data_IF_045643540040
#
_entry.id   IF_045643540040
#
_cell.length_a   1.000
_cell.length_b   1.000
_cell.length_c   1.000
_cell.angle_alpha   90.00
_cell.angle_beta   90.00
_cell.angle_gamma   90.00
#
_symmetry.space_group_name_H-M   'P 1'
#
loop_
_entity.id
_entity.type
_entity.pdbx_description
1 polymer ?
#
# COMPACT_ATOMS: atom_id res chain seq x y z
N UNK A 1 -13.36 -7.27 1.05
CA UNK A 1 -13.48 -6.46 -0.06
C UNK A 1 -12.83 -5.40 0.68
N UNK A 2 -12.01 -4.95 0.29
CA UNK A 2 -11.49 -3.14 1.17
C UNK A 2 -12.32 -2.38 1.43
N UNK A 3 -12.72 -1.64 2.47
CA UNK A 3 -13.30 -0.13 2.68
C UNK A 3 -12.36 0.46 2.82
N UNK A 4 -11.83 1.43 1.68
CA UNK A 4 -10.79 2.32 1.62
C UNK A 4 -11.15 3.95 2.30
N UNK A 5 -11.60 4.21 2.59
CA UNK A 5 -12.08 5.30 3.22
C UNK A 5 -12.05 5.84 4.88
N UNK A 6 -12.15 4.48 5.60
CA UNK A 6 -12.06 3.89 6.78
C UNK A 6 -11.06 3.23 7.25
N UNK A 7 -10.23 3.78 8.02
CA UNK A 7 -9.65 2.94 9.28
C UNK A 7 -9.96 1.64 9.42
N UNK A 8 -9.12 0.24 9.60
CA UNK A 8 -9.15 -0.86 9.60
C UNK A 8 -10.59 -1.18 11.07
N UNK A 9 -11.44 -1.38 11.27
CA UNK A 9 -12.43 -1.65 12.12
C UNK A 9 -12.03 -3.60 12.12
N UNK A 10 -11.05 -3.14 13.60
CA UNK A 10 -10.46 -4.54 13.57
C UNK A 10 -11.54 -5.71 13.84
N UNK A 11 -11.78 -6.57 12.82
CA UNK A 11 -12.50 -7.73 12.67
C UNK A 11 -11.44 -9.14 13.09
N UNK A 12 -11.57 -9.47 14.49
CA UNK A 12 -11.23 -10.44 15.10
C UNK A 12 -11.49 -12.08 14.03
N UNK A 13 -10.94 -12.08 13.21
CA UNK A 13 -11.33 -13.34 12.65
C UNK A 13 -10.24 -14.20 13.24
N UNK A 14 -10.92 -15.44 14.12
CA UNK A 14 -9.83 -16.47 14.88
C UNK A 14 -9.75 -17.63 13.82
N UNK A 15 -8.70 -17.31 12.81
CA UNK A 15 -8.18 -18.88 12.60
C UNK A 15 -7.40 -19.56 13.44
N UNK A 16 -8.28 -20.45 14.22
CA UNK A 16 -7.58 -21.12 14.92
C UNK A 16 -7.21 -22.20 14.40
N UNK A 17 -5.25 -22.33 14.22
CA UNK A 17 -4.98 -23.66 13.95
C UNK A 17 -4.75 -24.70 15.03
N UNK A 18 -5.46 -25.20 15.51
CA UNK A 18 -5.44 -26.41 16.66
C UNK A 18 -5.37 -27.85 15.76
N UNK A 19 -4.85 -29.08 16.23
CA UNK A 19 -4.37 -29.96 15.86
C UNK A 19 -5.86 -31.37 15.67
N UNK A 20 -6.24 -32.01 14.16
CA UNK A 20 -6.40 -33.20 14.46
C UNK A 20 -6.90 -33.82 15.25
N UNK A 21 -7.90 -34.10 16.57
CA UNK A 21 -8.05 -35.32 16.79
C UNK A 21 -9.10 -35.94 16.72
N UNK A 22 -9.96 -37.23 16.57
CA UNK A 22 -11.17 -38.11 16.82
C UNK A 22 -12.71 -37.54 17.49
N UNK A 23 -13.28 -37.23 16.76
CA UNK A 23 -14.54 -38.41 17.27
C UNK A 23 -15.61 -38.20 16.37
N UNK A 24 -16.11 -39.56 16.29
CA UNK A 24 -17.49 -40.24 16.14
C UNK A 24 -18.76 -39.43 15.71
N UNK A 25 -19.08 -39.88 14.91
CA UNK A 25 -20.60 -39.58 14.06
C UNK A 25 -21.38 -39.21 15.28
N UNK A 26 -22.41 -39.14 14.37
CA UNK A 26 -23.98 -39.30 14.67
C UNK A 26 -24.87 -38.79 13.58
N UNK A 27 -25.50 -40.05 13.74
CA UNK A 27 -26.60 -40.41 12.83
C UNK A 27 -28.02 -39.55 13.01
N UNK A 28 -28.46 -38.61 11.78
CA UNK A 28 -30.12 -38.22 11.79
C UNK A 28 -30.69 -38.35 10.58
N UNK A 29 -32.00 -38.29 11.08
CA UNK A 29 -32.79 -39.50 10.33
C UNK A 29 -33.64 -38.67 9.19
N UNK A 30 -33.76 -40.00 8.19
CA UNK A 30 -34.93 -39.59 6.93
C UNK A 30 -36.55 -38.80 7.22
N UNK A 31 -36.55 -37.66 6.64
CA UNK A 31 -38.13 -37.26 6.76
C UNK A 31 -38.74 -37.16 5.04
N UNK A 32 -39.59 -37.81 4.75
CA UNK A 32 -39.98 -37.95 3.60
C UNK A 32 -40.83 -36.46 2.89
N UNK A 33 -40.53 -36.40 2.28
CA UNK A 33 -41.43 -35.41 1.13
C UNK A 33 -42.05 -36.42 0.07
N UNK A 34 -43.38 -36.32 0.02
CA UNK A 34 -44.35 -37.12 -0.85
C UNK A 34 -44.75 -36.48 -2.23
N UNK A 35 -44.69 -37.35 -3.32
CA UNK A 35 -45.43 -37.43 -4.40
C UNK A 35 -46.73 -36.58 -5.06
N UNK A 36 -46.07 -35.94 -5.97
CA UNK A 36 -47.37 -35.36 -6.70
C UNK A 36 -47.51 -35.78 -8.71
N UNK A 37 -48.76 -35.79 -8.79
CA UNK A 37 -49.01 -37.40 -9.66
C UNK A 37 -48.86 -36.54 -11.64
N UNK A 38 -48.27 -37.39 -11.95
CA UNK A 38 -48.17 -36.89 -13.85
C UNK A 38 -49.70 -37.70 -13.67
N UNK A 39 -50.64 -36.71 -14.73
CA UNK A 39 -52.29 -37.15 -14.84
C UNK A 39 -51.50 -37.32 -16.35
N UNK A 40 -51.78 -39.11 -16.55
CA UNK A 40 -52.22 -40.03 -18.31
C UNK A 40 -53.43 -39.32 -18.97
N UNK A 41 -53.18 -38.84 -19.96
CA UNK A 41 -54.58 -38.99 -20.36
C UNK A 41 -54.34 -39.99 -21.77
N UNK A 42 -55.16 -41.11 -21.73
CA UNK A 42 -55.15 -41.94 -22.41
C UNK A 42 -56.23 -41.71 -23.57
N UNK A 43 -55.77 -41.76 -25.02
CA UNK A 43 -56.39 -42.01 -26.23
C UNK A 43 -55.66 -43.22 -26.91
N UNK A 44 -56.93 -44.02 -26.96
CA UNK A 44 -56.61 -45.05 -27.67
C UNK A 44 -57.11 -45.25 -29.56
N UNK A 45 -55.53 -45.44 -30.05
CA UNK A 45 -55.89 -45.91 -31.46
C UNK A 45 -54.58 -46.44 -31.65
N UNK A 46 -54.62 -47.76 -32.22
CA UNK A 46 -53.58 -48.39 -32.71
C UNK A 46 -53.48 -47.35 -34.41
N UNK A 47 -51.67 -46.88 -34.15
CA UNK A 47 -51.35 -46.83 -35.67
C UNK A 47 -49.94 -46.94 -34.62
N UNK A 48 -48.76 -47.62 -35.46
CA UNK A 48 -47.72 -47.39 -35.22
C UNK A 48 -46.72 -46.44 -35.50
N UNK A 49 -46.30 -45.33 -34.21
CA UNK A 49 -45.72 -44.42 -34.43
C UNK A 49 -44.15 -44.52 -33.53
N UNK A 50 -42.87 -44.73 -34.76
CA UNK A 50 -42.03 -44.65 -34.14
C UNK A 50 -42.03 -43.24 -33.92
N UNK A 51 -41.26 -43.37 -32.59
CA UNK A 51 -40.93 -42.14 -31.75
C UNK A 51 -39.30 -42.20 -32.22
N UNK A 52 -39.03 -41.43 -32.95
CA UNK A 52 -37.66 -40.57 -32.77
C UNK A 52 -36.86 -40.20 -31.40
N UNK A 53 -36.36 -40.99 -30.57
CA UNK A 53 -36.43 -39.91 -29.24
C UNK A 53 -35.42 -38.64 -29.92
N UNK A 54 -36.36 -37.28 -29.42
CA UNK A 54 -36.00 -36.10 -29.49
C UNK A 54 -34.45 -35.95 -28.45
N UNK A 55 -33.66 -35.22 -29.08
CA UNK A 55 -32.55 -35.49 -28.60
C UNK A 55 -32.14 -34.26 -27.41
N UNK A 56 -33.65 -33.69 -26.83
CA UNK A 56 -33.31 -32.83 -26.42
C UNK A 56 -32.19 -33.18 -25.20
N UNK A 57 -31.92 -34.10 -24.39
CA UNK A 57 -31.33 -34.59 -23.82
C UNK A 57 -29.87 -34.08 -23.91
N UNK A 58 -29.30 -34.76 -24.78
CA UNK A 58 -27.95 -34.41 -25.31
C UNK A 58 -27.83 -32.91 -26.14
N UNK A 59 -28.87 -32.28 -26.53
CA UNK A 59 -28.52 -30.67 -26.65
C UNK A 59 -28.28 -29.79 -25.19
N UNK A 60 -29.44 -30.02 -24.64
CA UNK A 60 -29.01 -29.35 -22.75
C UNK A 60 -27.95 -30.28 -22.18
N UNK A 61 -26.84 -31.42 -21.97
CA UNK A 61 -25.66 -31.68 -21.99
C UNK A 61 -24.93 -31.07 -22.80
N UNK A 62 -25.18 -30.58 -23.87
CA UNK A 62 -23.56 -30.03 -24.84
C UNK A 62 -24.21 -28.58 -24.24
N UNK A 63 -24.84 -28.15 -23.91
CA UNK A 63 -25.25 -26.82 -23.85
C UNK A 63 -24.43 -26.83 -22.37
N UNK A 64 -24.67 -26.92 -21.43
CA UNK A 64 -24.39 -27.44 -20.24
C UNK A 64 -22.68 -27.46 -20.35
N UNK A 65 -21.91 -28.69 -20.86
CA UNK A 65 -20.77 -28.37 -21.12
C UNK A 65 -20.64 -27.97 -21.88
N UNK A 66 -20.68 -26.59 -22.55
CA UNK A 66 -19.88 -25.78 -23.02
C UNK A 66 -20.18 -24.55 -22.45
N UNK A 67 -21.09 -24.20 -21.64
CA UNK A 67 -20.99 -23.39 -20.75
C UNK A 67 -19.99 -23.86 -19.39
N UNK A 68 -20.06 -25.23 -19.24
CA UNK A 68 -19.03 -25.02 -17.98
C UNK A 68 -17.53 -25.06 -18.89
N UNK A 69 -17.61 -25.11 -19.70
CA UNK A 69 -16.19 -25.10 -20.46
C UNK A 69 -15.61 -23.73 -21.37
N UNK A 70 -17.12 -23.24 -21.03
CA UNK A 70 -16.91 -21.77 -21.29
C UNK A 70 -15.82 -20.70 -20.09
N UNK A 71 -16.68 -21.30 -18.66
CA UNK A 71 -16.58 -20.57 -17.14
C UNK A 71 -15.33 -21.52 -17.21
N UNK A 72 -14.59 -22.47 -17.66
CA UNK A 72 -13.67 -22.86 -16.85
C UNK A 72 -11.67 -22.17 -17.93
N UNK A 73 -12.63 -22.11 -19.35
CA UNK A 73 -11.32 -21.11 -19.76
C UNK A 73 -11.69 -19.45 -19.79
N UNK A 74 -12.82 -18.96 -18.73
CA UNK A 74 -12.62 -17.59 -18.47
C UNK A 74 -12.37 -17.17 -16.80
N UNK A 75 -11.74 -18.36 -16.41
CA UNK A 75 -11.20 -18.03 -14.84
C UNK A 75 -9.64 -17.51 -15.49
N UNK A 76 -10.15 -16.20 -15.17
CA UNK A 76 -8.84 -15.04 -15.17
C UNK A 76 -7.46 -16.17 -14.74
N UNK A 77 -6.11 -16.51 -15.12
CA UNK A 77 -5.19 -16.59 -14.49
C UNK A 77 -4.81 -15.22 -14.24
N UNK A 78 -4.66 -13.76 -14.35
CA UNK A 78 -4.07 -12.87 -14.24
C UNK A 78 -3.84 -12.72 -12.72
N UNK A 79 -5.20 -12.75 -11.64
CA UNK A 79 -4.69 -12.29 -10.26
C UNK A 79 -4.07 -13.54 -9.67
N UNK A 80 -4.01 -14.72 -10.08
CA UNK A 80 -2.85 -15.80 -9.38
C UNK A 80 -1.47 -15.00 -10.29
N UNK A 81 -1.19 -14.85 -11.44
CA UNK A 81 -0.01 -14.58 -11.85
C UNK A 81 0.68 -13.30 -11.16
N UNK A 82 -0.62 -12.16 -10.87
CA UNK A 82 -0.19 -11.11 -9.95
C UNK A 82 0.36 -11.29 -8.65
N UNK A 83 -0.03 -12.27 -7.89
CA UNK A 83 0.05 -12.85 -6.18
C UNK A 83 1.63 -13.73 -6.65
N UNK A 84 1.95 -14.51 -7.35
CA UNK A 84 3.05 -14.71 -8.07
C UNK A 84 3.88 -14.01 -8.10
N UNK A 85 4.30 -12.73 -9.40
CA UNK A 85 4.80 -12.09 -9.46
C UNK A 85 5.03 -11.19 -8.34
N UNK A 86 4.43 -11.04 -8.17
CA UNK A 86 4.49 -9.51 -6.74
C UNK A 86 4.33 -9.85 -5.19
N UNK A 87 5.63 -9.41 -4.71
CA UNK A 87 5.90 -10.15 -3.41
C UNK A 87 5.26 -9.12 -2.79
N UNK A 88 4.12 -9.97 -1.27
CA UNK A 88 3.77 -8.88 -0.29
C UNK A 88 4.98 -8.12 0.23
N UNK A 89 6.06 -7.83 0.19
CA UNK A 89 6.80 -6.58 0.43
C UNK A 89 6.81 -5.13 -0.20
N UNK A 90 6.80 -5.63 -1.71
CA UNK A 90 6.20 -4.71 -2.99
C UNK A 90 4.96 -4.15 -2.80
N UNK A 91 3.98 -5.31 -2.05
CA UNK A 91 2.52 -4.97 -2.35
C UNK A 91 2.38 -3.41 -1.70
N UNK A 92 1.75 -2.61 -2.41
CA UNK A 92 1.39 -1.26 -1.53
C UNK A 92 -0.29 -1.20 -1.92
N UNK A 93 -1.24 -0.90 -0.78
CA UNK A 93 -2.68 -1.26 -0.83
C UNK A 93 -3.68 -0.80 -1.66
N UNK A 94 -3.17 0.42 -1.58
CA UNK A 94 -4.35 0.65 -3.11
C UNK A 94 -4.43 0.64 -4.21
N UNK A 95 -2.86 0.03 -4.67
CA UNK A 95 -2.24 -0.70 -6.09
C UNK A 95 -3.49 -1.53 -6.12
N UNK A 96 -2.92 -2.78 -4.65
CA UNK A 96 -3.43 -3.98 -4.45
C UNK A 96 -4.96 -3.76 -4.86
N UNK A 97 -5.70 -2.60 -4.16
CA UNK A 97 -7.20 -2.70 -4.21
C UNK A 97 -7.38 -2.32 -5.42
N UNK A 98 -6.59 -1.30 -6.24
CA UNK A 98 -7.24 -1.11 -7.49
C UNK A 98 -7.46 -2.65 -8.66
N UNK A 99 -5.97 -3.41 -8.84
CA UNK A 99 -6.04 -4.29 -9.35
C UNK A 99 -7.07 -5.61 -8.90
N UNK A 100 -7.52 -5.60 -8.11
CA UNK A 100 -8.80 -6.56 -7.80
C UNK A 100 -10.15 -5.90 -7.54
N UNK A 101 -9.83 -4.52 -7.83
CA UNK A 101 -11.89 -4.30 -7.82
C UNK A 101 -12.19 -3.69 -9.57
N UNK A 102 -10.60 -3.89 -10.53
CA UNK A 102 -10.75 -4.08 -12.08
C UNK A 102 -10.78 -5.73 -12.65
N UNK A 103 -10.70 -6.42 -11.46
CA UNK A 103 -9.85 -8.10 -11.91
C UNK A 103 -11.59 -9.09 -10.78
N UNK A 104 -12.44 -8.46 -10.55
CA UNK A 104 -13.41 -8.81 -9.47
C UNK A 104 -14.56 -9.07 -10.30
N UNK A 105 -14.75 -10.30 -10.18
CA UNK A 105 -16.43 -11.08 -11.26
C UNK A 105 -17.31 -11.59 -10.10
N UNK A 106 -18.50 -10.96 -10.13
CA UNK A 106 -19.52 -10.98 -9.48
C UNK A 106 -20.40 -12.40 -10.53
N UNK A 107 -20.08 -12.50 -11.41
CA UNK A 107 -20.90 -13.97 -12.10
C UNK A 107 -19.76 -15.53 -11.72
N UNK A 108 -18.85 -15.31 -11.36
CA UNK A 108 -17.98 -16.64 -11.13
C UNK A 108 -18.89 -17.73 -10.14
N UNK A 109 -18.85 -18.82 -10.85
CA UNK A 109 -19.74 -19.99 -10.53
C UNK A 109 -18.22 -20.98 -9.97
N UNK A 110 -18.47 -20.70 -8.70
CA UNK A 110 -16.74 -21.80 -8.00
C UNK A 110 -17.38 -23.10 -8.17
N UNK A 111 -16.91 -23.59 -9.30
CA UNK A 111 -16.73 -25.07 -9.28
C UNK A 111 -15.61 -25.76 -8.08
N UNK A 112 -16.09 -26.40 -7.01
CA UNK A 112 -15.98 -26.99 -5.89
C UNK A 112 -16.06 -28.62 -5.87
N UNK A 113 -14.90 -29.31 -6.19
CA UNK A 113 -14.80 -30.33 -6.42
C UNK A 113 -15.52 -30.78 -8.18
N UNK A 114 -17.01 -31.75 -7.51
CA UNK A 114 -18.43 -31.94 -9.02
C UNK A 114 -19.40 -31.08 -8.96
N UNK A 115 -19.61 -29.90 -8.28
CA UNK A 115 -20.66 -28.93 -8.08
C UNK A 115 -20.92 -27.67 -8.54
N UNK A 116 -21.31 -26.78 -9.20
CA UNK A 116 -21.16 -25.51 -9.09
C UNK A 116 -22.19 -24.73 -8.10
N UNK A 117 -20.89 -23.76 -7.32
CA UNK A 117 -21.86 -23.10 -6.35
C UNK A 117 -21.46 -21.91 -6.82
N UNK A 118 -22.60 -20.87 -6.85
CA UNK A 118 -22.42 -19.85 -6.31
C UNK A 118 -22.53 -19.58 -4.63
N UNK A 119 -21.27 -18.46 -4.39
CA UNK A 119 -21.17 -18.08 -3.12
C UNK A 119 -21.94 -16.54 -2.68
N UNK A 120 -23.08 -16.32 -2.97
CA UNK A 120 -23.89 -15.44 -2.72
C UNK A 120 -23.68 -14.35 -1.91
N UNK A 121 -22.42 -14.51 -0.94
CA UNK A 121 -22.28 -13.79 0.45
C UNK A 121 -20.30 -13.23 -0.28
N UNK A 122 -20.04 -14.10 -0.88
CA UNK A 122 -18.28 -13.22 -1.35
C UNK A 122 -18.68 -12.85 -3.06
N UNK A 123 -19.84 -13.26 -4.20
CA UNK A 123 -19.81 -12.68 -5.25
C UNK A 123 -21.28 -11.82 -5.07
N UNK A 124 -20.94 -10.53 -4.78
CA UNK A 124 -21.77 -9.32 -4.59
C UNK A 124 -21.70 -8.51 -5.35
N UNK A 125 -22.56 -7.39 -6.37
CA UNK A 125 -22.42 -6.37 -6.62
C UNK A 125 -22.17 -5.35 -6.16
N UNK A 126 -23.02 -5.46 -4.73
CA UNK A 126 -23.07 -4.22 -4.04
C UNK A 126 -21.61 -4.00 -3.66
N UNK A 127 -20.59 -5.35 -3.42
CA UNK A 127 -19.58 -4.99 -2.71
C UNK A 127 -18.63 -3.98 -3.98
N UNK A 128 -18.61 -4.53 -5.08
CA UNK A 128 -18.47 -3.85 -6.37
C UNK A 128 -18.51 -2.37 -6.24
N UNK A 129 -19.82 -2.23 -6.45
CA UNK A 129 -19.76 -0.99 -6.65
C UNK A 129 -19.28 0.03 -5.59
N UNK A 130 -19.75 -0.07 -4.04
CA UNK A 130 -18.89 0.11 -3.19
C UNK A 130 -17.81 0.69 -3.10
N UNK A 131 -16.99 -0.53 -3.72
CA UNK A 131 -15.15 -0.28 -3.63
C UNK A 131 -14.90 0.79 -4.73
N UNK A 132 -15.77 0.50 -5.91
CA UNK A 132 -15.16 1.81 -6.96
C UNK A 132 -16.24 3.26 -6.36
N UNK A 133 -17.26 3.54 -5.70
CA UNK A 133 -17.73 4.60 -4.94
C UNK A 133 -16.63 4.91 -4.11
N UNK A 134 -15.75 3.85 -3.38
CA UNK A 134 -14.77 4.45 -2.25
C UNK A 134 -13.29 4.71 -2.99
N UNK A 135 -13.01 3.76 -4.11
CA UNK A 135 -11.69 4.36 -4.91
C UNK A 135 -11.53 5.50 -5.25
N UNK A 136 -12.98 6.05 -6.15
CA UNK A 136 -13.10 6.87 -6.34
C UNK A 136 -13.32 8.42 -5.35
N UNK A 137 -13.44 8.17 -4.33
CA UNK A 137 -13.77 9.31 -3.07
C UNK A 137 -12.00 9.60 -2.95
N UNK A 138 -11.79 8.22 -2.83
CA UNK A 138 -9.97 8.45 -1.93
C UNK A 138 -9.41 9.21 -3.36
N UNK A 139 -9.47 8.55 -4.42
CA UNK A 139 -8.81 9.33 -5.70
C UNK A 139 -9.01 10.41 -5.77
N UNK A 140 -10.18 10.88 -5.77
CA UNK A 140 -10.56 12.39 -5.88
C UNK A 140 -9.77 13.75 -4.63
N UNK A 141 -9.37 12.90 -3.25
CA UNK A 141 -9.38 13.78 -2.62
C UNK A 141 -7.56 13.60 -2.43
N UNK A 142 -6.97 12.74 -2.96
CA UNK A 142 -5.48 12.22 -3.06
C UNK A 142 -5.07 13.88 -4.47
N UNK A 143 -5.81 13.82 -5.73
CA UNK A 143 -5.70 14.60 -6.47
C UNK A 143 -5.94 16.28 -5.91
N UNK A 144 -6.78 16.47 -5.49
CA UNK A 144 -6.82 17.50 -4.74
C UNK A 144 -5.95 17.80 -3.90
N UNK A 145 -5.16 16.78 -3.11
CA UNK A 145 -3.70 17.06 -1.91
C UNK A 145 -2.58 17.24 -3.46
N UNK A 146 -2.56 16.79 -4.65
CA UNK A 146 -1.83 16.32 -5.32
C UNK A 146 -1.30 18.24 -6.43
N UNK A 147 -2.70 18.77 -6.24
CA UNK A 147 -2.65 20.32 -6.77
C UNK A 147 -2.13 20.82 -6.01
N UNK A 148 -2.17 21.28 -4.31
CA UNK A 148 -1.75 22.05 -3.38
C UNK A 148 0.10 21.40 -2.80
N UNK A 149 0.47 20.13 -3.18
CA UNK A 149 1.69 20.06 -3.35
C UNK A 149 2.48 20.38 -4.73
N UNK A 150 2.13 20.07 -5.76
CA UNK A 150 2.42 21.55 -6.63
C UNK A 150 2.33 22.61 -6.22
N UNK A 151 1.27 23.59 -6.27
CA UNK A 151 1.39 24.82 -5.71
C UNK A 151 2.52 24.60 -4.37
N UNK A 152 2.79 24.20 -3.76
CA UNK A 152 4.06 24.23 -2.78
C UNK A 152 5.25 23.88 -3.30
N UNK A 153 5.40 22.94 -4.54
CA UNK A 153 6.50 23.16 -5.26
C UNK A 153 7.23 24.64 -5.79
N UNK A 154 5.48 25.11 -6.65
CA UNK A 154 5.72 26.47 -7.04
C UNK A 154 6.61 27.19 -6.22
N UNK A 155 5.63 27.68 -5.30
CA UNK A 155 6.38 28.39 -4.27
C UNK A 155 7.06 28.40 -3.87
N UNK A 156 7.78 27.19 -3.21
CA UNK A 156 8.87 27.49 -2.87
C UNK A 156 10.10 27.46 -3.79
N UNK A 157 9.84 27.16 -5.30
CA UNK A 157 10.70 27.23 -5.98
C UNK A 157 11.82 25.58 -5.89
N UNK A 158 11.24 24.56 -5.60
CA UNK A 158 11.73 23.62 -5.19
C UNK A 158 12.95 22.97 -6.39
N UNK A 159 12.47 23.31 -8.02
CA UNK A 159 13.29 23.14 -8.98
C UNK A 159 14.82 23.63 -8.70
N UNK A 160 15.23 24.35 -8.15
CA UNK A 160 16.11 25.64 -8.07
C UNK A 160 17.13 24.16 -7.33
N UNK A 161 16.01 23.96 -5.56
CA UNK A 161 17.13 22.62 -5.06
C UNK A 161 17.22 21.36 -5.70
N UNK A 162 17.01 21.59 -6.66
CA UNK A 162 17.07 19.72 -7.72
C UNK A 162 16.02 19.08 -7.72
N UNK A 163 14.51 19.36 -7.49
CA UNK A 163 14.08 18.26 -7.45
C UNK A 163 13.33 18.67 -8.33
N UNK A 164 13.02 18.02 -8.94
CA UNK A 164 12.05 17.39 -10.39
C UNK A 164 10.76 17.35 -9.86
N UNK A 165 9.84 17.83 -10.72
CA UNK A 165 8.70 17.68 -11.11
C UNK A 165 8.02 16.01 -10.64
N UNK A 166 9.09 15.16 -11.73
CA UNK A 166 8.62 13.50 -11.48
C UNK A 166 8.76 13.02 -9.97
N UNK A 167 10.17 13.39 -9.52
CA UNK A 167 10.60 13.13 -8.33
C UNK A 167 9.39 13.34 -6.98
N UNK A 168 8.64 14.38 -7.14
CA UNK A 168 7.71 15.04 -6.11
C UNK A 168 6.75 14.02 -6.02
N UNK A 169 6.33 14.07 -7.64
CA UNK A 169 5.01 13.21 -8.25
C UNK A 169 5.14 12.09 -7.77
N UNK A 170 6.41 10.98 -7.33
CA UNK A 170 6.52 9.88 -7.07
C UNK A 170 6.70 9.94 -5.75
N UNK A 171 7.04 10.47 -5.14
CA UNK A 171 7.17 10.91 -3.51
C UNK A 171 5.17 10.89 -3.44
N UNK A 172 4.43 11.38 -3.68
CA UNK A 172 3.17 11.57 -3.58
C UNK A 172 2.31 10.36 -3.96
N UNK A 173 2.69 9.68 -4.68
CA UNK A 173 2.36 8.64 -5.48
C UNK A 173 2.44 7.12 -3.88
N UNK A 174 3.65 7.58 -3.63
CA UNK A 174 4.33 6.65 -2.06
C UNK A 174 3.36 6.43 -1.38
N UNK A 175 3.10 7.65 -1.26
CA UNK A 175 2.21 8.14 -0.01
C UNK A 175 1.15 8.01 -0.10
N UNK A 176 0.18 8.23 -0.73
CA UNK A 176 -1.38 7.44 -1.74
C UNK A 176 -1.80 6.22 -1.68
N UNK A 177 -0.53 5.60 -2.22
CA UNK A 177 -0.54 4.36 -2.17
C UNK A 177 -0.55 3.29 -1.04
N UNK A 178 -0.07 3.90 -0.28
CA UNK A 178 0.44 3.35 1.37
C UNK A 178 -0.46 3.98 1.86
N UNK A 179 -1.12 5.38 2.44
CA UNK A 179 -2.40 5.61 3.33
C UNK A 179 -3.27 6.31 2.41
N UNK A 180 -3.81 5.10 2.09
CA UNK A 180 -5.25 6.01 1.12
C UNK A 180 -6.34 6.58 2.01
N UNK A 181 -6.54 6.68 3.12
CA UNK A 181 -7.55 6.23 3.67
C UNK A 181 -7.94 8.59 4.02
N UNK A 182 -9.13 8.80 3.93
CA UNK A 182 -9.37 9.78 3.90
C UNK A 182 -9.16 11.07 4.80
N UNK A 183 -8.95 10.20 6.18
CA UNK A 183 -8.67 10.97 7.38
C UNK A 183 -7.14 11.10 7.71
N UNK A 184 -6.44 10.27 6.96
CA UNK A 184 -5.16 10.68 6.87
C UNK A 184 -4.13 11.41 6.04
N UNK A 185 -5.01 12.57 5.31
CA UNK A 185 -4.78 13.42 4.10
C UNK A 185 -3.53 14.23 5.19
N UNK A 186 -3.23 14.18 6.79
CA UNK A 186 -2.06 15.07 7.28
C UNK A 186 -0.70 14.27 7.32
N UNK A 187 -1.02 13.31 7.76
CA UNK A 187 0.32 12.08 7.23
C UNK A 187 1.12 11.85 6.13
N UNK A 188 -0.19 11.75 4.77
CA UNK A 188 0.65 11.84 3.23
C UNK A 188 1.36 13.26 3.41
N UNK A 189 0.66 14.45 3.70
CA UNK A 189 1.28 15.92 3.44
C UNK A 189 2.37 15.81 3.87
N UNK A 190 2.82 15.36 5.48
CA UNK A 190 3.62 14.96 6.35
C UNK A 190 4.82 14.00 6.08
N UNK A 191 4.16 13.43 4.91
CA UNK A 191 5.27 12.22 4.25
C UNK A 191 5.89 13.08 3.16
N UNK A 192 5.22 13.40 2.17
CA UNK A 192 6.24 14.25 0.85
C UNK A 192 6.93 15.30 1.40
N UNK A 193 6.25 16.35 2.16
CA UNK A 193 7.25 17.16 2.24
C UNK A 193 8.25 17.17 3.23
N UNK A 194 8.21 16.08 4.18
CA UNK A 194 9.20 15.61 4.94
C UNK A 194 10.37 14.73 3.87
N UNK A 195 10.19 13.98 3.49
CA UNK A 195 10.76 13.30 2.07
C UNK A 195 11.97 14.17 1.31
N UNK A 196 11.05 15.20 0.41
CA UNK A 196 11.50 16.40 -0.33
C UNK A 196 12.46 17.07 0.43
N UNK A 197 12.50 17.50 1.85
CA UNK A 197 12.66 18.47 2.55
C UNK A 197 13.77 17.90 2.93
N UNK A 198 14.05 16.51 3.48
CA UNK A 198 15.62 15.37 4.10
C UNK A 198 16.20 15.17 2.70
N UNK A 199 15.94 15.06 1.20
CA UNK A 199 16.28 15.24 0.06
C UNK A 199 17.06 16.39 -0.34
N UNK A 200 16.58 17.00 0.20
CA UNK A 200 16.97 18.33 -0.41
C UNK A 200 18.12 18.48 0.88
N UNK A 201 18.08 18.67 1.63
CA UNK A 201 18.92 18.91 3.33
C UNK A 201 20.28 18.12 2.95
N UNK A 202 19.89 17.23 2.86
CA UNK A 202 21.12 15.55 2.51
C UNK A 202 21.60 16.12 1.42
N UNK A 203 21.33 16.30 0.24
CA UNK A 203 22.04 16.64 -0.73
C UNK A 203 22.97 18.10 -0.67
N UNK A 204 22.49 19.29 -0.24
CA UNK A 204 23.29 20.24 0.22
C UNK A 204 24.49 19.84 1.00
N UNK A 205 23.89 19.15 2.58
CA UNK A 205 24.97 18.54 3.30
C UNK A 205 26.53 17.84 2.87
N UNK A 206 25.97 17.26 1.49
CA UNK A 206 26.90 16.23 0.76
C UNK A 206 27.91 17.12 -0.14
N UNK A 207 27.41 17.81 -0.91
CA UNK A 207 27.70 18.97 -1.66
C UNK A 207 28.93 20.06 -1.14
N UNK A 208 28.59 20.22 0.53
CA UNK A 208 29.45 21.48 1.40
C UNK A 208 30.52 20.77 1.55
N UNK A 209 30.20 19.53 2.20
CA UNK A 209 31.41 18.30 2.23
C UNK A 209 32.72 17.98 1.01
N UNK A 210 31.90 17.56 -0.24
CA UNK A 210 32.38 17.85 -1.17
C UNK A 210 33.96 19.10 -1.76
N UNK A 211 33.12 20.14 -1.22
CA UNK A 211 33.85 21.31 -1.98
C UNK A 211 35.27 21.45 -0.65
N UNK A 212 35.09 20.64 0.85
CA UNK A 212 36.19 20.93 1.47
C UNK A 212 37.67 19.92 1.43
N UNK A 213 37.24 18.67 0.19
CA UNK A 213 37.75 17.85 0.27
C UNK A 213 38.47 17.54 -1.41
N UNK A 214 39.65 18.56 -1.49
CA UNK A 214 40.06 18.35 -3.16
C UNK A 214 40.68 17.31 -4.24
N UNK A 215 39.76 16.28 -3.31
CA UNK A 215 39.77 14.73 -4.12
C UNK A 215 38.67 14.21 -4.01
N UNK A 216 38.34 13.93 -4.97
CA UNK A 216 37.69 12.57 -5.99
C UNK A 216 36.13 12.77 -6.13
N UNK A 217 36.08 12.46 -7.64
CA UNK A 217 34.86 12.30 -8.20
C UNK A 217 34.79 10.98 -7.84
N UNK A 218 33.82 11.11 -6.90
CA UNK A 218 32.82 10.07 -6.26
C UNK A 218 31.36 10.36 -6.80
N UNK A 219 30.73 9.77 -7.46
CA UNK A 219 29.54 10.04 -7.80
C UNK A 219 28.71 9.27 -6.91
N UNK A 220 28.01 10.50 -5.97
CA UNK A 220 27.32 10.08 -4.95
C UNK A 220 25.50 10.26 -5.05
N UNK A 221 25.60 9.11 -5.07
CA UNK A 221 23.91 8.69 -4.62
C UNK A 221 23.53 9.37 -3.31
N UNK A 222 22.55 10.68 -3.58
CA UNK A 222 21.50 10.61 -2.66
C UNK A 222 20.31 9.79 -2.55
N UNK A 223 19.47 9.87 -1.10
CA UNK A 223 18.85 8.84 -0.92
C UNK A 223 17.95 9.15 -2.04
N UNK A 224 17.69 9.81 -2.91
CA UNK A 224 16.66 10.16 -4.16
C UNK A 224 17.09 10.47 -5.65
N UNK A 225 18.62 9.97 -5.89
CA UNK A 225 19.21 10.08 -6.79
C UNK A 225 18.92 11.21 -7.98
N UNK A 226 19.34 12.47 -7.26
CA UNK A 226 19.54 13.84 -7.95
C UNK A 226 20.89 14.07 -8.29
N UNK A 227 20.69 13.93 -9.95
CA UNK A 227 21.78 14.90 -10.64
C UNK A 227 22.09 16.58 -10.32
N UNK A 228 22.62 16.89 -9.78
CA UNK A 228 22.40 18.52 -9.05
C UNK A 228 23.39 19.15 -10.24
N UNK A 229 23.39 20.78 -11.16
CA UNK A 229 24.24 21.35 -11.61
C UNK A 229 24.34 22.52 -10.53
N UNK A 230 26.12 22.29 -10.29
CA UNK A 230 26.17 22.94 -9.18
C UNK A 230 26.34 24.71 -9.31
N UNK A 231 25.66 25.40 -8.69
CA UNK A 231 25.57 26.84 -9.13
C UNK A 231 24.96 28.05 -7.51
N UNK A 232 26.06 28.68 -7.24
CA UNK A 232 25.70 29.57 -6.35
C UNK A 232 25.55 29.00 -4.81
N UNK A 233 26.25 28.57 -3.75
CA UNK A 233 25.89 29.02 -2.58
C UNK A 233 26.14 29.69 -1.66
N UNK A 234 25.41 29.80 -0.34
CA UNK A 234 25.28 30.06 0.22
C UNK A 234 23.94 31.65 1.07
N UNK A 235 23.61 31.54 -0.32
CA UNK A 235 22.13 32.04 -0.54
C UNK A 235 20.83 31.39 -0.25
N UNK A 236 21.13 29.93 -0.44
CA UNK A 236 20.19 29.15 -1.18
C UNK A 236 19.93 28.31 0.62
N UNK A 237 20.97 28.20 1.67
CA UNK A 237 20.87 27.77 3.24
C UNK A 237 19.82 28.46 3.90
N UNK A 238 19.83 29.73 3.85
CA UNK A 238 18.82 30.82 4.84
C UNK A 238 17.38 30.34 4.05
N UNK A 239 17.14 30.14 2.98
CA UNK A 239 15.92 29.97 2.01
C UNK A 239 15.74 28.48 2.49
N UNK A 240 16.41 27.22 2.01
CA UNK A 240 16.20 26.20 2.77
C UNK A 240 15.54 25.98 4.23
N UNK A 241 16.19 26.47 5.02
CA UNK A 241 15.65 26.89 6.29
C UNK A 241 14.61 27.18 6.82
N UNK A 242 14.10 28.40 5.92
CA UNK A 242 13.01 29.03 5.53
C UNK A 242 11.42 27.84 5.26
N UNK A 243 12.03 27.82 4.30
CA UNK A 243 11.12 26.60 4.03
C UNK A 243 10.95 25.44 4.98
N UNK A 244 11.79 24.53 5.44
CA UNK A 244 11.75 23.53 6.42
C UNK A 244 11.10 24.41 7.50
N UNK A 245 11.27 25.58 8.20
CA UNK A 245 10.67 26.26 9.50
C UNK A 245 8.95 26.00 8.89
N UNK A 246 8.78 27.12 7.61
CA UNK A 246 6.99 26.88 7.30
C UNK A 246 6.75 25.49 7.16
N UNK A 247 7.16 24.50 6.64
CA UNK A 247 6.61 23.63 6.17
C UNK A 247 6.23 23.04 7.72
N UNK A 248 7.31 23.18 8.99
CA UNK A 248 7.09 22.46 10.05
C UNK A 248 6.50 23.08 10.57
N UNK A 249 5.96 24.56 10.37
CA UNK A 249 4.87 25.15 11.37
C UNK A 249 3.67 24.97 10.81
N UNK A 250 3.54 24.78 9.47
CA UNK A 250 1.74 24.33 8.86
C UNK A 250 1.39 22.94 9.21
N UNK A 251 2.25 21.88 9.23
CA UNK A 251 2.61 20.67 9.39
C UNK A 251 1.85 20.32 10.93
N UNK A 252 2.63 20.85 11.71
CA UNK A 252 1.68 21.21 13.58
C UNK A 252 0.72 22.07 13.52
N UNK A 253 0.60 23.43 12.84
CA UNK A 253 -1.10 23.45 12.91
C UNK A 253 -1.96 22.47 12.45
N UNK A 254 -1.92 22.07 11.02
CA UNK A 254 -2.30 21.16 10.77
C UNK A 254 -2.63 19.74 11.77
N UNK A 255 -1.95 19.24 12.44
CA UNK A 255 -1.81 18.17 13.19
C UNK A 255 -2.65 18.57 14.38
N UNK A 256 -2.54 19.69 14.92
CA UNK A 256 -3.31 20.14 15.98
C UNK A 256 -4.58 20.25 15.81
N UNK A 257 -4.94 21.01 14.88
CA UNK A 257 -6.78 20.65 14.31
C UNK A 257 -7.15 19.35 14.50
N UNK A 258 -6.37 18.27 13.78
CA UNK A 258 -7.12 17.26 14.26
C UNK A 258 -7.22 16.17 15.42
N UNK A 259 -6.11 16.53 16.28
CA UNK A 259 -5.64 15.61 17.37
C UNK A 259 -6.08 16.28 18.77
N UNK A 260 -7.01 17.35 18.54
CA UNK A 260 -7.97 18.12 19.91
C UNK A 260 -6.83 18.78 20.46
N UNK A 261 -5.69 19.20 20.08
CA UNK A 261 -4.23 20.26 20.78
C UNK A 261 -3.48 19.07 21.78
N UNK A 262 -3.71 17.82 21.45
CA UNK A 262 -2.47 17.23 22.31
C UNK A 262 -1.39 16.82 22.30
N UNK A 263 -0.23 17.70 20.94
CA UNK A 263 0.57 17.12 20.22
C UNK A 263 1.31 18.61 20.93
N UNK A 264 2.29 17.98 21.65
CA UNK A 264 3.49 19.32 22.10
C UNK A 264 4.49 19.91 21.14
N UNK A 265 4.21 21.28 21.50
CA UNK A 265 4.70 22.04 20.51
C UNK A 265 6.23 22.01 19.80
N UNK A 266 7.01 20.83 20.24
CA UNK A 266 8.08 20.94 19.79
C UNK A 266 8.59 19.69 19.54
N UNK A 267 8.12 18.77 19.22
CA UNK A 267 8.07 17.32 18.68
C UNK A 267 8.42 17.29 17.31
N UNK A 268 8.25 18.32 16.69
CA UNK A 268 8.77 18.13 14.96
C UNK A 268 9.97 18.73 14.87
N UNK A 269 10.06 20.12 15.22
CA UNK A 269 11.00 21.23 15.59
C UNK A 269 12.38 20.31 16.68
N UNK A 270 12.15 19.35 17.72
CA UNK A 270 13.00 18.59 17.96
C UNK A 270 13.86 17.40 17.24
N UNK A 271 13.03 17.13 16.46
CA UNK A 271 12.81 15.78 15.40
C UNK A 271 14.12 16.47 14.68
N UNK A 272 13.60 17.14 13.99
CA UNK A 272 14.54 17.81 12.62
C UNK A 272 15.34 18.34 12.97
N UNK A 273 15.87 19.19 14.50
CA UNK A 273 17.02 19.28 14.68
C UNK A 273 17.93 18.48 15.51
N UNK A 274 17.33 17.24 16.07
CA UNK A 274 18.01 16.11 16.30
C UNK A 274 18.53 15.35 14.91
N UNK A 275 17.97 15.29 13.92
CA UNK A 275 18.42 14.46 12.85
C UNK A 275 19.73 15.50 11.95
N UNK A 276 19.11 16.72 11.77
CA UNK A 276 20.29 17.39 11.29
C UNK A 276 21.71 17.73 11.93
N UNK A 277 21.29 17.43 13.36
CA UNK A 277 22.38 17.42 14.51
C UNK A 277 23.44 16.15 13.91
N UNK A 278 23.00 14.92 13.83
CA UNK A 278 23.21 14.04 13.39
C UNK A 278 23.83 13.54 11.84
N UNK A 279 23.13 14.47 11.03
CA UNK A 279 23.37 14.35 9.55
C UNK A 279 25.12 15.38 9.56
N UNK A 280 24.76 16.20 10.48
CA UNK A 280 26.15 16.98 10.45
C UNK A 280 27.52 16.22 10.98
N UNK A 281 26.83 15.79 12.31
CA UNK A 281 28.19 15.01 12.36
C UNK A 281 28.67 13.47 11.68
N UNK A 282 27.80 13.53 10.50
CA UNK A 282 28.14 12.15 9.82
C UNK A 282 28.02 10.90 10.27
N UNK A 283 27.31 10.94 11.07
CA UNK A 283 27.47 9.40 12.12
C UNK A 283 26.22 8.44 11.52
N UNK A 284 25.71 8.87 10.86
CA UNK A 284 24.48 7.68 9.78
C UNK A 284 23.48 8.65 8.87
N UNK A 285 23.17 8.04 8.48
CA UNK A 285 21.79 8.36 6.89
C UNK A 285 21.04 8.40 7.85
N UNK A 286 20.20 8.92 8.64
CA UNK A 286 18.89 8.36 9.53
C UNK A 286 17.69 8.98 8.81
N UNK A 287 17.52 9.47 7.47
CA UNK A 287 16.78 10.27 7.08
C UNK A 287 15.23 9.57 7.31
N UNK A 288 15.33 8.14 6.96
CA UNK A 288 13.78 7.32 7.05
C UNK A 288 13.18 7.45 8.45
N UNK A 289 13.70 8.18 9.74
CA UNK A 289 13.79 7.89 11.12
C UNK A 289 12.80 9.06 11.32
N UNK A 290 13.29 10.08 10.20
CA UNK A 290 12.73 11.54 10.70
C UNK A 290 11.46 12.20 9.52
N UNK A 291 11.14 11.39 9.03
CA UNK A 291 10.15 10.87 7.90
C UNK A 291 9.02 10.43 8.49
N UNK A 292 9.73 8.83 8.77
CA UNK A 292 8.50 8.07 9.87
C UNK A 292 7.87 8.84 11.05
N UNK A 293 8.50 9.78 11.91
CA UNK A 293 8.98 10.35 13.36
C UNK A 293 7.65 11.67 12.73
N UNK A 294 7.89 12.13 11.62
CA UNK A 294 6.93 13.48 10.94
C UNK A 294 5.84 13.32 11.07
N UNK A 295 5.58 11.76 9.72
CA UNK A 295 4.10 10.90 9.61
C UNK A 295 3.68 10.74 10.85
N UNK A 296 3.70 10.23 12.30
CA UNK A 296 3.68 9.82 13.43
C UNK A 296 3.45 11.05 14.23
N UNK A 297 4.33 11.96 14.50
CA UNK A 297 3.61 13.20 14.82
C UNK A 297 1.91 13.80 14.38
N UNK A 298 2.23 13.46 12.87
CA UNK A 298 1.22 14.44 12.04
C UNK A 298 -0.03 13.68 12.00
N UNK A 299 0.16 12.54 12.34
CA UNK A 299 -1.09 11.33 12.77
C UNK A 299 -1.37 11.51 13.91
N UNK A 300 -0.81 11.90 15.02
CA UNK A 300 -1.78 12.22 16.40
C UNK A 300 -0.68 10.63 17.19
N UNK A 301 0.02 10.01 16.64
CA UNK A 301 0.58 8.61 17.03
C UNK A 301 1.34 8.98 17.95
N UNK A 302 2.33 9.65 17.90
CA UNK A 302 3.45 10.53 18.58
C UNK A 302 2.85 11.64 19.40
N UNK A 303 2.55 11.92 20.61
CA UNK A 303 1.95 12.71 21.53
C UNK A 303 3.47 13.28 22.20
N UNK A 304 3.90 12.61 22.78
CA UNK A 304 5.21 12.66 23.66
C UNK A 304 7.23 12.46 23.36
N UNK A 305 7.98 12.60 23.87
CA UNK A 305 9.11 12.20 23.84
C UNK A 305 9.55 11.04 24.34
N UNK A 306 8.95 10.54 25.08
CA UNK A 306 9.07 9.25 25.76
C UNK A 306 8.83 7.96 24.68
N UNK A 307 8.43 8.02 23.52
CA UNK A 307 8.07 6.70 22.99
C UNK A 307 9.87 6.36 22.41
N UNK A 308 10.68 7.56 22.07
CA UNK A 308 11.66 7.93 20.89
C UNK A 308 12.64 7.14 22.35
N UNK A 309 12.95 7.30 23.50
CA UNK A 309 13.47 6.49 24.32
C UNK A 309 13.43 5.55 24.73
N UNK A 310 12.17 4.66 24.04
CA UNK A 310 11.90 3.01 24.10
C UNK A 310 12.45 2.13 23.34
N UNK A 311 13.24 1.38 23.85
CA UNK A 311 13.88 -0.14 23.09
C UNK A 311 13.58 -0.20 21.45
N UNK A 312 12.04 -0.64 21.96
CA UNK A 312 11.17 -1.20 20.33
C UNK A 312 11.39 -0.12 19.46
N UNK A 313 11.54 1.53 19.73
CA UNK A 313 11.11 2.35 18.59
C UNK A 313 12.58 2.36 18.12
N UNK A 314 13.96 2.14 18.47
CA UNK A 314 14.90 2.24 18.53
C UNK A 314 15.17 1.44 17.46
N UNK A 315 15.45 -0.12 17.77
CA UNK A 315 15.31 -1.36 17.41
C UNK A 315 14.63 -1.42 15.47
N UNK A 316 13.56 -1.07 15.75
CA UNK A 316 12.97 -0.59 14.81
C UNK A 316 13.02 0.38 13.63
N UNK A 317 13.58 1.15 14.22
CA UNK A 317 13.84 2.77 13.63
C UNK A 317 15.27 2.03 13.10
N UNK A 318 16.14 1.35 13.84
CA UNK A 318 17.24 0.92 13.07
C UNK A 318 17.50 0.29 12.33
N UNK A 319 16.64 -0.91 11.86
CA UNK A 319 16.20 -1.93 11.13
C UNK A 319 15.82 -0.98 9.66
N UNK A 320 15.29 -0.59 9.97
CA UNK A 320 14.05 0.37 8.66
C UNK A 320 14.74 0.94 8.13
N UNK A 321 15.78 1.91 8.70
CA UNK A 321 16.65 2.91 8.30
C UNK A 321 17.42 1.80 7.15
N UNK A 322 18.45 1.00 7.81
CA UNK A 322 19.53 -0.01 7.51
C UNK A 322 18.51 -0.62 6.18
N UNK A 323 17.57 -1.43 5.89
CA UNK A 323 16.63 -1.80 4.96
C UNK A 323 16.39 -0.81 3.80
N UNK A 324 15.61 0.44 4.26
CA UNK A 324 15.60 1.13 3.11
C UNK A 324 16.97 1.81 2.79
N UNK A 325 18.00 1.92 2.92
CA UNK A 325 19.14 1.99 2.86
C UNK A 325 20.19 1.35 1.44
N UNK A 326 19.82 -0.12 2.00
CA UNK A 326 20.26 -1.31 0.89
C UNK A 326 19.05 -1.32 -0.31
N UNK A 327 18.11 -1.52 -0.05
CA UNK A 327 17.16 -1.13 -0.89
C UNK A 327 17.30 0.04 -1.84
N UNK A 328 17.52 1.67 -1.46
CA UNK A 328 18.43 2.77 -2.58
C UNK A 328 19.65 2.48 -3.15
N UNK A 329 20.35 1.34 -2.58
CA UNK A 329 21.57 1.07 -3.44
C UNK A 329 21.66 -0.10 -4.49
N UNK A 330 20.26 -0.45 -4.87
CA UNK A 330 19.69 -1.52 -5.61
C UNK A 330 19.39 -0.86 -6.88
N UNK A 331 19.01 0.12 -7.12
CA UNK A 331 18.14 1.19 -8.32
C UNK A 331 19.11 0.84 -9.59
N UNK A 332 19.71 -0.46 -9.60
CA UNK A 332 20.34 -0.85 -10.99
C UNK A 332 20.53 -2.41 -11.04
N UNK A 333 19.62 -3.20 -10.19
CA UNK A 333 20.20 -4.19 -9.91
C UNK A 333 18.57 -5.00 -10.25
N UNK A 334 18.69 -6.51 -10.97
CA UNK A 334 17.44 -7.22 -11.33
C UNK A 334 16.56 -7.81 -10.36
N UNK A 335 16.82 -8.13 -8.87
CA UNK A 335 16.62 -8.84 -7.83
C UNK A 335 16.68 -8.50 -6.67
N UNK A 336 16.07 -8.26 -5.67
CA UNK A 336 16.17 -7.69 -4.27
C UNK A 336 16.75 -9.34 -3.46
N UNK A 337 18.05 -8.81 -2.78
CA UNK A 337 18.96 -9.96 -2.35
C UNK A 337 18.13 -10.46 -1.46
N UNK A 338 18.68 -11.87 -0.99
CA UNK A 338 18.03 -12.85 0.22
C UNK A 338 18.11 -12.16 1.37
N UNK A 339 19.28 -11.29 1.55
CA UNK A 339 19.86 -10.68 3.45
C UNK A 339 18.15 -9.21 3.39
N UNK A 340 17.66 -8.79 2.06
CA UNK A 340 17.44 -7.53 2.62
C UNK A 340 15.48 -8.34 2.90
N UNK A 341 15.65 -9.46 2.32
CA UNK A 341 14.45 -10.47 2.11
C UNK A 341 14.39 -10.69 4.16
N UNK A 342 15.28 -11.35 4.87
CA UNK A 342 15.30 -11.60 5.79
C UNK A 342 15.02 -10.23 7.02
N UNK A 343 15.81 -9.31 6.56
CA UNK A 343 15.35 -8.08 6.93
C UNK A 343 14.19 -7.62 7.27
N UNK A 344 13.50 -7.46 6.12
CA UNK A 344 12.03 -7.54 6.03
C UNK A 344 11.33 -8.16 6.70
N UNK A 345 11.57 -9.48 7.09
CA UNK A 345 10.73 -10.25 7.61
C UNK A 345 10.75 -10.22 9.44
N UNK A 346 12.10 -9.83 9.59
CA UNK A 346 12.29 -9.72 11.13
C UNK A 346 11.68 -8.13 11.28
N UNK A 347 11.72 -7.27 10.16
CA UNK A 347 10.58 -5.94 10.69
C UNK A 347 9.12 -6.13 10.49
N UNK A 348 8.80 -6.99 9.90
CA UNK A 348 7.25 -7.67 10.05
C UNK A 348 7.09 -8.49 11.56
N UNK A 349 7.35 -9.15 11.86
CA UNK A 349 7.81 -9.92 13.22
C UNK A 349 7.64 -8.65 13.84
N UNK A 350 8.57 -7.53 14.25
CA UNK A 350 8.86 -6.83 15.33
C UNK A 350 7.60 -6.04 15.42
N UNK A 351 7.17 -5.66 14.26
CA UNK A 351 5.32 -5.10 14.12
C UNK A 351 4.30 -5.49 14.64
N UNK A 352 4.32 -6.83 14.14
CA UNK A 352 2.76 -8.04 14.54
C UNK A 352 3.32 -8.02 16.14
N UNK A 353 4.63 -8.01 16.75
CA UNK A 353 4.27 -8.56 17.84
C UNK A 353 4.13 -7.64 19.06
N UNK A 354 2.91 -8.37 19.43
CA UNK A 354 2.18 -7.16 20.87
C UNK A 354 2.83 -7.29 22.06
N UNK A 355 3.42 -6.24 22.34
CA UNK A 355 4.27 -6.20 23.57
C UNK A 355 3.07 -5.07 24.86
N UNK A 356 3.16 -5.53 26.06
CA UNK A 356 2.92 -5.02 27.00
C UNK A 356 2.29 -3.71 27.30
N UNK A 357 4.24 -3.30 27.26
CA UNK A 357 4.78 -1.96 27.76
C UNK A 357 5.74 -1.43 26.38
N UNK A 358 4.73 -2.16 25.32
CA UNK A 358 5.69 -1.82 24.05
C UNK A 358 5.16 -0.60 23.40
N UNK A 359 5.78 -0.05 22.14
CA UNK A 359 5.38 1.61 21.55
C UNK A 359 3.77 0.86 20.82
N UNK A 360 3.35 1.92 20.49
CA UNK A 360 1.56 1.48 19.82
C UNK A 360 2.29 0.76 18.17
N UNK A 361 0.99 -0.18 18.40
CA UNK A 361 1.03 -1.02 17.09
C UNK A 361 0.71 0.32 15.68
N UNK A 362 0.18 1.40 15.91
CA UNK A 362 -0.07 2.31 14.84
C UNK A 362 1.55 2.94 14.87
N UNK A 363 2.51 3.33 15.47
CA UNK A 363 3.74 3.83 15.08
C UNK A 363 4.80 2.85 14.51
N UNK A 364 4.70 1.08 14.93
CA UNK A 364 4.77 -0.18 14.67
C UNK A 364 4.65 -0.22 12.68
N UNK A 365 3.59 0.20 12.87
CA UNK A 365 2.75 -0.15 11.20
C UNK A 365 3.96 1.11 10.08
N UNK A 366 3.85 2.19 10.97
CA UNK A 366 4.06 2.95 9.82
C UNK A 366 5.77 3.14 9.43
N UNK A 367 6.91 2.40 10.15
CA UNK A 367 7.92 1.98 9.77
C UNK A 367 7.62 1.10 8.43
N UNK A 368 6.77 -0.18 8.97
CA UNK A 368 6.53 -0.80 7.87
C UNK A 368 6.13 -0.28 6.87
N UNK A 369 5.59 -0.33 6.65
CA UNK A 369 4.42 1.20 5.68
C UNK A 369 5.47 1.97 4.63
N UNK A 370 6.45 2.82 5.39
CA UNK A 370 7.74 3.33 4.73
C UNK A 370 8.67 2.35 4.20
N UNK A 371 9.01 1.25 4.75
CA UNK A 371 10.33 0.15 4.11
C UNK A 371 9.38 -0.27 2.82
N UNK A 372 8.30 -0.99 3.01
CA UNK A 372 7.45 -0.81 1.76
C UNK A 372 7.75 -0.39 0.00
N UNK A 373 7.08 0.72 0.89
CA UNK A 373 7.35 1.91 -0.48
C UNK A 373 8.89 1.80 -1.20
N UNK A 374 9.89 1.65 -0.25
CA UNK A 374 10.82 1.98 -0.61
C UNK A 374 11.61 0.23 -1.83
N UNK A 375 10.46 -0.74 -1.02
CA UNK A 375 10.67 -2.04 -1.57
C UNK A 375 10.08 -2.40 -2.55
N UNK A 376 8.62 -1.29 -2.93
CA UNK A 376 8.52 -1.20 -4.36
C UNK A 376 8.94 -0.71 -5.38
N UNK A 377 9.73 0.45 -4.79
CA UNK A 377 10.37 1.40 -5.81
C UNK A 377 11.71 0.61 -6.53
N UNK A 378 12.51 -0.56 -5.29
CA UNK A 378 13.36 -0.66 -5.63
C UNK A 378 12.77 -2.67 -6.46
N UNK A 379 12.20 -2.81 -6.50
CA UNK A 379 11.83 -4.03 -7.20
C UNK A 379 10.84 -3.26 -8.69
N UNK A 380 10.60 -2.68 -8.96
CA UNK A 380 9.36 -2.58 -9.85
C UNK A 380 10.53 -1.20 -10.97
N UNK A 381 10.36 -1.83 -12.10
CA UNK A 381 11.08 -0.88 -12.69
C UNK A 381 10.12 0.72 -13.30
N UNK A 382 11.72 1.96 -13.73
CA UNK A 382 10.79 3.27 -14.07
C UNK A 382 9.22 3.15 -14.44
N UNK A 383 9.53 2.52 -15.51
CA UNK A 383 8.19 2.38 -16.52
C UNK A 383 6.97 1.72 -16.14
N UNK A 384 7.19 0.83 -14.91
CA UNK A 384 6.20 0.10 -14.03
C UNK A 384 5.62 1.57 -13.13
N UNK A 385 6.50 1.75 -12.71
CA UNK A 385 6.24 2.93 -11.53
C UNK A 385 5.60 4.20 -11.61
N UNK A 386 5.93 4.48 -13.60
CA UNK A 386 5.01 5.76 -14.11
C UNK A 386 3.64 4.75 -14.46
N UNK A 387 3.52 3.64 -14.88
CA UNK A 387 2.46 2.77 -15.18
C UNK A 387 1.26 2.94 -13.69
N UNK A 388 1.99 2.59 -12.31
CA UNK A 388 1.20 2.44 -11.44
C UNK A 388 0.83 3.53 -10.70
N UNK A 389 1.72 4.97 -11.19
CA UNK A 389 1.36 6.25 -10.92
C UNK A 389 0.08 6.51 -11.12
N UNK A 390 0.31 6.74 -12.89
CA UNK A 390 -0.87 6.31 -14.25
C UNK A 390 -2.66 6.04 -13.63
N UNK A 391 -2.40 4.94 -13.25
CA UNK A 391 -3.50 3.90 -12.75
C UNK A 391 -3.95 4.54 -11.89
N UNK A 392 -3.41 4.58 -10.42
CA UNK A 392 -3.97 5.32 -9.15
C UNK A 392 -4.58 6.56 -9.19
N UNK A 393 -3.49 7.77 -9.20
CA UNK A 393 -3.90 9.08 -10.03
C UNK A 393 -5.04 9.89 -10.95
N UNK A 394 -5.04 9.23 -12.05
CA UNK A 394 -5.39 10.10 -13.30
C UNK A 394 -6.45 8.92 -14.13
N UNK A 395 -6.03 7.42 -13.92
CA UNK A 395 -7.02 7.02 -14.41
C UNK A 395 -8.63 6.78 -13.61
N UNK A 396 -9.70 6.70 -14.13
CA UNK A 396 -10.83 6.48 -13.60
C UNK A 396 -11.13 4.93 -13.13
N UNK A 397 -12.02 4.13 -12.62
CA UNK A 397 -12.40 3.25 -12.46
C UNK A 397 -13.51 3.09 -13.47
N UNK A 398 -14.16 2.44 -14.20
CA UNK A 398 -14.58 1.71 -14.82
C UNK A 398 -15.99 1.29 -14.24
#
# INVERSE_FOLDING_TARGET
MYILSTRPISFSFGFGYGPISSATEPRLSSKNCSTGNSKLKVCSGNDGFEVEPFNEKSEIEESIDCKIKKMLQSMDDEPIKYGLETPWYATLPALDARFFIDHYSVDDLLSIANSLYRLSEMNNDTYLELAKLDYKRCQQQHQMEWKHIQQWYEDCNLEEFGISKKKILEAQFLAVASLFELDRSGERVAWVKSQILSDILSTYYFMKQSDHSSHHNTEFSTPFNTKIQVGKGFKNVERIITILFEALTQLKKDARQRSNGDISDDLLHEAWGGWLKKLGEGTERQEVEVIVRTINICGGHILSKEVLAHHEYKIISQLTNRICHHLLKLENQKMVGEEIKKEMQLLVQLVLQDSSNGISRAIKQTFLVVAKTFYHRAYFSASQIETHISMMLFEQLV
#
